data_IF_838871903360
#
_entry.id   IF_838871903360
#
_cell.length_a   1.000
_cell.length_b   1.000
_cell.length_c   1.000
_cell.angle_alpha   90.00
_cell.angle_beta   90.00
_cell.angle_gamma   90.00
#
_symmetry.space_group_name_H-M   'P 1'
#
loop_
_entity.id
_entity.type
_entity.pdbx_description
1 polymer ?
#
# COMPACT_ATOMS: atom_id res chain seq x y z
N UNK A 1 -11.90 -34.97 -10.77
CA UNK A 1 -12.24 -34.57 -9.54
C UNK A 1 -13.54 -33.44 -9.53
N UNK A 2 -13.99 -34.42 -8.54
CA UNK A 2 -15.79 -33.80 -8.41
C UNK A 2 -15.86 -32.45 -7.64
N UNK A 3 -16.51 -31.54 -8.30
CA UNK A 3 -16.45 -30.16 -7.50
C UNK A 3 -17.83 -29.92 -6.98
N UNK A 4 -17.57 -30.26 -5.25
CA UNK A 4 -18.47 -30.30 -4.59
C UNK A 4 -19.34 -29.28 -4.45
N UNK A 5 -19.53 -28.41 -5.42
CA UNK A 5 -20.74 -27.30 -5.46
C UNK A 5 -21.03 -26.76 -6.95
N UNK A 6 -21.30 -27.85 -7.69
CA UNK A 6 -21.90 -27.67 -9.82
C UNK A 6 -23.41 -26.68 -9.14
N UNK A 7 -24.13 -27.30 -8.09
CA UNK A 7 -25.52 -26.51 -8.30
C UNK A 7 -25.56 -25.49 -7.04
N UNK A 8 -26.06 -24.21 -7.74
CA UNK A 8 -26.00 -22.84 -6.65
C UNK A 8 -26.69 -23.29 -5.22
N UNK A 9 -27.66 -23.62 -5.41
CA UNK A 9 -28.50 -24.53 -4.15
C UNK A 9 -27.16 -25.08 -2.78
N UNK A 10 -26.65 -25.93 -3.30
CA UNK A 10 -25.50 -26.62 -2.82
C UNK A 10 -24.41 -25.27 -2.15
N UNK A 11 -24.49 -24.74 -3.07
CA UNK A 11 -23.18 -23.58 -2.75
C UNK A 11 -24.23 -22.88 -1.60
N UNK A 12 -24.81 -22.01 -1.95
CA UNK A 12 -25.74 -21.30 -1.17
C UNK A 12 -25.65 -21.83 1.05
N UNK A 13 -26.37 -23.15 1.04
CA UNK A 13 -26.52 -23.87 2.25
C UNK A 13 -24.99 -23.98 2.70
N UNK A 14 -23.75 -24.33 1.72
CA UNK A 14 -22.43 -24.16 2.61
C UNK A 14 -22.41 -23.60 3.09
N UNK A 15 -22.51 -21.78 2.24
CA UNK A 15 -22.17 -20.58 2.51
C UNK A 15 -22.38 -20.28 3.78
N UNK A 16 -24.05 -19.92 3.86
CA UNK A 16 -24.47 -19.83 4.98
C UNK A 16 -24.14 -20.69 6.39
N UNK A 17 -23.95 -22.08 5.90
CA UNK A 17 -23.46 -22.63 7.44
C UNK A 17 -21.66 -22.38 7.85
N UNK A 18 -20.76 -21.87 6.63
CA UNK A 18 -19.64 -22.15 7.27
C UNK A 18 -19.45 -20.38 7.59
N UNK A 19 -20.84 -19.30 7.38
CA UNK A 19 -21.37 -18.00 7.90
C UNK A 19 -21.53 -17.90 8.81
N UNK A 20 -22.14 -19.16 9.70
CA UNK A 20 -22.59 -19.04 11.02
C UNK A 20 -21.60 -19.40 11.72
N UNK A 21 -20.16 -20.22 11.31
CA UNK A 21 -19.33 -20.60 11.90
C UNK A 21 -18.40 -19.27 12.49
N UNK A 22 -18.64 -18.15 12.01
CA UNK A 22 -16.79 -17.14 12.04
C UNK A 22 -16.97 -16.86 13.36
N UNK A 23 -15.99 -16.20 14.01
CA UNK A 23 -15.73 -16.17 15.59
C UNK A 23 -16.63 -14.91 16.01
N UNK A 24 -17.03 -13.69 15.23
CA UNK A 24 -17.46 -12.34 15.24
C UNK A 24 -19.22 -12.16 15.23
N UNK A 25 -20.15 -12.10 16.12
CA UNK A 25 -21.32 -11.66 15.69
C UNK A 25 -21.62 -10.80 14.56
N UNK A 26 -21.08 -9.64 14.53
CA UNK A 26 -21.18 -8.69 13.58
C UNK A 26 -20.49 -9.30 12.18
N UNK A 27 -19.51 -10.37 11.93
CA UNK A 27 -18.97 -11.00 10.89
C UNK A 27 -19.71 -11.97 10.66
N UNK A 28 -20.52 -12.59 11.65
CA UNK A 28 -21.88 -13.85 11.08
C UNK A 28 -22.62 -13.52 10.39
N UNK A 29 -23.67 -12.07 11.05
CA UNK A 29 -25.07 -11.41 10.70
C UNK A 29 -24.48 -10.60 9.34
N UNK A 30 -23.34 -9.72 8.68
CA UNK A 30 -22.37 -9.50 7.89
C UNK A 30 -22.64 -10.64 6.39
N UNK A 31 -21.80 -11.33 6.68
CA UNK A 31 -21.15 -12.29 5.24
C UNK A 31 -23.11 -13.33 5.51
N UNK A 32 -23.70 -13.47 5.90
CA UNK A 32 -24.95 -14.41 6.05
C UNK A 32 -26.19 -13.30 5.49
N UNK A 33 -25.85 -11.73 5.89
CA UNK A 33 -26.51 -11.03 4.68
C UNK A 33 -26.09 -11.06 3.19
N UNK A 34 -24.97 -10.71 3.28
CA UNK A 34 -24.52 -10.55 2.19
C UNK A 34 -24.53 -11.62 1.04
N UNK A 35 -24.41 -12.97 1.36
CA UNK A 35 -24.49 -14.18 0.91
C UNK A 35 -26.44 -13.84 -0.02
N UNK A 36 -27.24 -13.78 1.60
CA UNK A 36 -28.56 -13.11 0.85
C UNK A 36 -28.74 -12.57 -0.13
N UNK A 37 -28.12 -11.35 0.09
CA UNK A 37 -28.26 -10.33 -1.11
C UNK A 37 -27.63 -10.51 -2.08
N UNK A 38 -26.76 -11.42 -2.40
CA UNK A 38 -25.92 -11.92 -3.61
C UNK A 38 -27.02 -12.82 -4.28
N UNK A 39 -27.45 -14.08 -3.65
CA UNK A 39 -28.21 -14.89 -4.43
C UNK A 39 -29.63 -14.43 -4.85
N UNK A 40 -30.16 -13.41 -3.87
CA UNK A 40 -31.60 -12.87 -4.37
C UNK A 40 -31.47 -11.95 -5.54
N UNK A 41 -30.28 -11.40 -5.66
CA UNK A 41 -29.65 -10.58 -6.68
C UNK A 41 -29.82 -11.23 -7.76
N UNK A 42 -29.66 -12.75 -7.98
CA UNK A 42 -29.35 -13.15 -9.25
C UNK A 42 -30.31 -14.09 -9.26
N UNK A 43 -31.27 -14.51 -8.28
CA UNK A 43 -32.48 -14.80 -8.61
C UNK A 43 -33.43 -13.78 -9.36
N UNK A 44 -33.38 -12.27 -8.73
CA UNK A 44 -34.19 -11.65 -9.44
C UNK A 44 -33.45 -10.85 -10.65
N UNK A 45 -32.47 -11.21 -11.29
CA UNK A 45 -31.79 -10.70 -12.48
C UNK A 45 -32.30 -11.72 -13.27
N UNK A 46 -32.34 -13.35 -13.25
CA UNK A 46 -32.82 -14.73 -14.18
C UNK A 46 -34.32 -14.41 -14.08
N UNK A 47 -35.21 -14.07 -13.27
CA UNK A 47 -36.88 -13.86 -13.22
C UNK A 47 -36.69 -12.54 -14.28
N UNK A 48 -35.97 -11.53 -13.99
CA UNK A 48 -36.10 -10.51 -15.18
C UNK A 48 -36.08 -10.58 -16.64
N UNK A 49 -34.84 -11.84 -16.89
CA UNK A 49 -34.71 -11.72 -18.00
C UNK A 49 -35.27 -13.22 -18.73
N UNK A 50 -35.97 -13.73 -17.79
CA UNK A 50 -37.29 -14.99 -18.23
C UNK A 50 -38.66 -13.96 -18.82
N UNK A 51 -38.82 -13.05 -18.39
CA UNK A 51 -39.87 -12.35 -19.04
C UNK A 51 -39.67 -11.85 -20.47
N UNK A 52 -38.72 -11.89 -21.18
CA UNK A 52 -38.09 -11.81 -22.37
C UNK A 52 -37.07 -12.32 -22.45
N UNK A 53 -36.74 -13.56 -23.32
CA UNK A 53 -36.03 -14.23 -23.56
C UNK A 53 -34.29 -14.15 -23.30
N UNK A 54 -34.21 -14.22 -22.50
CA UNK A 54 -32.42 -15.12 -22.31
C UNK A 54 -31.99 -15.73 -20.82
N UNK A 55 -32.44 -17.16 -20.40
CA UNK A 55 -31.45 -17.47 -19.63
C UNK A 55 -30.17 -17.41 -19.42
N UNK A 56 -29.50 -16.34 -18.33
CA UNK A 56 -28.11 -16.15 -18.11
C UNK A 56 -27.16 -16.76 -18.73
N UNK A 57 -26.70 -16.03 -19.14
CA UNK A 57 -25.24 -16.82 -20.27
C UNK A 57 -24.41 -17.90 -19.57
N UNK A 58 -24.19 -19.63 -20.17
CA UNK A 58 -23.62 -20.24 -19.00
C UNK A 58 -22.13 -19.66 -18.36
N UNK A 59 -21.67 -19.07 -19.58
CA UNK A 59 -20.09 -18.62 -18.76
C UNK A 59 -20.56 -17.63 -17.81
N UNK A 60 -21.69 -16.59 -17.77
CA UNK A 60 -22.13 -15.71 -16.51
C UNK A 60 -22.02 -16.25 -15.12
N UNK A 61 -23.20 -17.40 -15.32
CA UNK A 61 -23.17 -18.40 -14.63
C UNK A 61 -22.23 -19.47 -13.68
N UNK A 62 -21.32 -19.70 -14.45
CA UNK A 62 -19.97 -20.50 -14.09
C UNK A 62 -19.30 -19.35 -13.40
N UNK A 63 -19.23 -18.30 -14.23
CA UNK A 63 -18.09 -17.44 -13.09
C UNK A 63 -18.53 -16.56 -12.03
N UNK A 64 -20.07 -16.64 -11.93
CA UNK A 64 -20.38 -16.34 -10.27
C UNK A 64 -20.32 -17.76 -9.62
N UNK A 65 -20.68 -18.83 -10.07
CA UNK A 65 -20.26 -20.06 -9.25
C UNK A 65 -18.87 -20.27 -8.78
N UNK A 66 -18.04 -20.04 -9.57
CA UNK A 66 -16.51 -19.83 -9.50
C UNK A 66 -16.61 -19.25 -8.45
N UNK A 67 -16.81 -17.88 -8.95
CA UNK A 67 -16.46 -16.50 -7.20
C UNK A 67 -17.25 -16.99 -6.29
N UNK A 68 -18.47 -17.62 -5.86
CA UNK A 68 -19.10 -18.45 -4.46
C UNK A 68 -18.31 -19.61 -3.96
N UNK A 69 -17.70 -20.50 -5.13
CA UNK A 69 -16.60 -21.52 -4.53
C UNK A 69 -15.26 -20.90 -3.77
N UNK A 70 -14.99 -19.35 -4.40
CA UNK A 70 -13.59 -18.99 -4.02
C UNK A 70 -14.17 -18.02 -2.37
N UNK A 71 -15.61 -17.94 -2.13
CA UNK A 71 -15.80 -17.44 -1.04
C UNK A 71 -16.43 -17.94 -0.09
N UNK A 72 -16.45 -19.41 -0.80
CA UNK A 72 -16.51 -20.26 0.22
C UNK A 72 -15.36 -20.79 1.05
N UNK A 73 -14.21 -21.51 0.21
CA UNK A 73 -13.15 -21.64 0.58
C UNK A 73 -12.17 -20.57 1.68
N UNK A 74 -12.97 -19.29 0.98
CA UNK A 74 -12.21 -17.83 2.02
C UNK A 74 -12.99 -18.27 3.42
N UNK A 75 -14.23 -18.88 3.61
CA UNK A 75 -14.84 -18.85 4.59
C UNK A 75 -14.49 -19.76 5.63
N UNK A 76 -14.02 -21.22 5.28
CA UNK A 76 -13.61 -22.78 5.69
C UNK A 76 -12.21 -22.15 6.10
N UNK A 77 -11.34 -21.48 5.26
CA UNK A 77 -10.01 -21.33 5.88
C UNK A 77 -10.15 -20.42 7.34
N UNK A 78 -11.77 -19.34 7.11
CA UNK A 78 -11.14 -18.40 8.31
C UNK A 78 -11.83 -19.11 9.47
N UNK A 79 -12.61 -20.35 9.29
CA UNK A 79 -12.77 -21.01 10.36
C UNK A 79 -11.99 -21.92 11.09
N UNK A 80 -11.19 -22.59 9.85
CA UNK A 80 -9.57 -23.31 10.43
C UNK A 80 -8.77 -22.30 11.13
N UNK A 81 -9.29 -21.23 11.28
CA UNK A 81 -7.91 -20.34 11.95
C UNK A 81 -6.81 -19.91 11.04
N UNK A 82 -6.70 -19.78 9.79
CA UNK A 82 -5.85 -19.17 8.77
C UNK A 82 -6.13 -17.39 8.84
N UNK A 83 -4.95 -16.93 9.87
CA UNK A 83 -4.83 -15.58 9.65
C UNK A 83 -5.05 -14.74 8.57
N UNK A 84 -4.41 -15.18 7.94
CA UNK A 84 -4.78 -14.46 6.19
C UNK A 84 -6.14 -14.05 5.78
N UNK A 85 -6.98 -15.20 6.04
CA UNK A 85 -8.42 -15.61 5.52
C UNK A 85 -9.50 -14.90 6.45
N UNK A 86 -8.63 -14.76 7.81
CA UNK A 86 -9.73 -14.16 9.13
C UNK A 86 -9.80 -12.83 9.57
N UNK A 87 -8.45 -12.16 8.63
CA UNK A 87 -8.04 -10.85 8.57
C UNK A 87 -8.65 -10.43 7.13
N UNK A 88 -8.69 -10.93 6.19
CA UNK A 88 -10.12 -10.64 5.05
C UNK A 88 -11.31 -10.77 5.72
N UNK A 89 -12.02 -11.76 6.31
CA UNK A 89 -13.25 -11.85 6.56
C UNK A 89 -13.51 -10.50 7.44
N UNK A 90 -12.82 -10.00 8.35
CA UNK A 90 -12.99 -8.82 9.53
C UNK A 90 -12.90 -7.16 8.40
N UNK A 91 -11.89 -7.20 7.52
CA UNK A 91 -11.75 -6.38 6.66
C UNK A 91 -13.24 -6.14 5.75
N UNK A 92 -14.04 -7.24 5.55
CA UNK A 92 -15.29 -6.98 4.78
C UNK A 92 -15.95 -6.80 5.86
N UNK A 93 -16.15 -7.08 6.89
CA UNK A 93 -16.73 -7.06 7.76
C UNK A 93 -17.28 -5.33 8.36
N UNK A 94 -15.70 -5.23 8.75
CA UNK A 94 -15.86 -3.46 9.32
C UNK A 94 -15.48 -2.82 7.85
N UNK A 95 -15.62 -2.78 6.95
CA UNK A 95 -15.62 -2.20 5.52
C UNK A 95 -14.21 -1.66 5.19
N UNK A 96 -13.19 -2.58 5.41
CA UNK A 96 -11.72 -1.57 5.25
C UNK A 96 -11.69 -2.25 4.24
N UNK A 97 -12.42 -2.82 3.00
CA UNK A 97 -12.36 -3.08 1.87
C UNK A 97 -13.10 -3.64 1.11
N UNK A 98 -13.14 -3.09 0.15
CA UNK A 98 -15.02 -4.09 -0.67
C UNK A 98 -15.76 -2.74 -1.35
N UNK A 99 -16.91 -3.05 -1.96
CA UNK A 99 -17.97 -2.30 -1.71
C UNK A 99 -18.35 -1.33 -0.98
N UNK A 100 -18.74 -1.79 0.51
CA UNK A 100 -18.91 -1.16 1.89
C UNK A 100 -18.14 -0.41 1.80
N UNK A 101 -16.88 -0.28 2.08
CA UNK A 101 -15.60 1.17 1.97
C UNK A 101 -16.15 1.76 0.82
N UNK A 102 -16.40 1.68 -0.16
CA UNK A 102 -16.48 2.41 -1.14
C UNK A 102 -17.54 3.14 -0.91
N UNK A 103 -18.63 2.77 -0.88
CA UNK A 103 -20.23 3.40 -0.13
C UNK A 103 -19.91 4.34 0.62
N UNK A 104 -19.07 4.23 1.95
CA UNK A 104 -19.24 5.02 2.91
C UNK A 104 -17.88 6.00 2.94
N UNK A 105 -17.02 5.91 1.93
CA UNK A 105 -16.05 6.96 1.24
C UNK A 105 -16.66 7.70 0.60
N UNK A 106 -17.54 7.12 -0.28
CA UNK A 106 -18.55 8.55 -1.39
C UNK A 106 -19.11 9.20 -0.59
N UNK A 107 -19.59 8.97 0.59
CA UNK A 107 -19.92 10.24 1.44
C UNK A 107 -18.96 11.58 1.81
N UNK A 108 -17.67 10.83 2.27
CA UNK A 108 -16.39 11.73 2.33
C UNK A 108 -15.72 12.27 0.97
N UNK A 109 -15.83 11.44 0.07
CA UNK A 109 -15.24 12.09 -1.09
C UNK A 109 -16.18 13.02 -2.00
N UNK A 110 -17.32 13.51 -1.56
CA UNK A 110 -18.11 14.44 -2.24
C UNK A 110 -17.01 15.97 -1.37
N UNK A 111 -16.97 16.78 -2.36
CA UNK A 111 -16.24 17.99 -2.26
C UNK A 111 -17.54 18.78 -1.19
N UNK A 112 -17.54 18.42 0.00
CA UNK A 112 -17.99 19.40 0.90
C UNK A 112 -17.80 21.37 -0.11
N UNK A 113 -19.13 21.17 -0.44
CA UNK A 113 -19.02 22.83 -1.13
C UNK A 113 -18.38 23.57 -0.10
N UNK A 114 -17.00 24.08 -0.58
CA UNK A 114 -16.85 25.04 0.32
C UNK A 114 -17.09 26.18 -0.90
N UNK A 115 -18.53 26.52 -0.46
CA UNK A 115 -18.41 28.32 -1.03
C UNK A 115 -17.26 28.87 -0.31
N UNK A 116 -16.37 29.00 -1.03
CA UNK A 116 -15.47 29.77 -1.16
C UNK A 116 -14.72 29.56 0.18
N UNK A 117 -14.18 27.99 1.20
CA UNK A 117 -13.33 28.61 1.85
C UNK A 117 -12.11 29.30 1.52
N UNK A 118 -11.64 30.25 1.07
CA UNK A 118 -10.58 31.41 0.70
C UNK A 118 -9.54 30.39 1.61
N UNK A 119 -8.74 29.77 1.16
CA UNK A 119 -7.41 29.15 1.60
C UNK A 119 -6.90 30.17 2.32
N UNK A 120 -6.95 31.06 3.24
CA UNK A 120 -6.56 31.92 3.94
C UNK A 120 -4.90 32.56 2.81
N UNK A 121 -4.85 33.59 2.57
CA UNK A 121 -3.71 33.83 1.80
C UNK A 121 -2.17 33.19 2.36
N UNK A 122 -2.35 33.23 3.59
CA UNK A 122 -1.42 32.79 4.71
C UNK A 122 -1.54 31.10 4.91
N UNK A 123 -2.17 30.21 3.90
CA UNK A 123 -2.17 28.88 4.24
C UNK A 123 -1.27 28.32 3.36
N UNK A 124 0.03 27.83 3.82
CA UNK A 124 1.04 27.31 3.70
C UNK A 124 0.50 25.34 4.45
N UNK A 125 0.55 24.49 3.13
CA UNK A 125 0.20 22.99 3.71
C UNK A 125 0.85 22.41 4.48
N UNK A 126 1.30 21.97 5.43
CA UNK A 126 1.73 21.08 6.49
C UNK A 126 3.20 20.89 6.13
N UNK A 127 4.93 20.87 7.01
CA UNK A 127 5.76 21.00 6.57
C UNK A 127 6.02 19.47 5.80
N UNK A 128 5.62 18.30 6.72
CA UNK A 128 5.64 16.86 5.91
C UNK A 128 5.40 16.63 4.66
N UNK A 129 3.70 17.54 4.23
CA UNK A 129 3.52 17.57 3.02
C UNK A 129 4.51 18.30 2.00
N UNK A 130 4.70 19.56 2.12
CA UNK A 130 5.84 20.05 1.42
C UNK A 130 7.27 19.57 1.40
N UNK A 131 7.45 18.84 2.68
CA UNK A 131 8.60 17.71 2.17
C UNK A 131 8.95 16.64 1.28
N UNK A 132 7.63 15.89 1.49
CA UNK A 132 7.36 14.31 0.59
C UNK A 132 7.52 15.10 -1.36
N UNK A 133 6.36 16.65 -1.40
CA UNK A 133 6.54 17.03 -2.59
C UNK A 133 7.67 16.86 -3.13
N UNK A 134 8.46 17.88 -2.36
CA UNK A 134 9.71 18.44 -2.76
C UNK A 134 10.82 16.92 -3.06
N UNK A 135 10.29 15.82 -2.12
CA UNK A 135 10.97 14.34 -2.81
C UNK A 135 10.72 13.65 -3.73
N UNK A 136 9.41 14.07 -4.04
CA UNK A 136 8.67 13.15 -4.98
C UNK A 136 9.11 14.27 -6.50
N UNK A 137 9.35 15.46 -6.71
CA UNK A 137 9.61 16.31 -7.71
C UNK A 137 11.16 16.00 -8.06
N UNK A 138 11.68 15.39 -7.36
CA UNK A 138 12.95 15.27 -7.49
C UNK A 138 13.24 13.96 -7.94
N UNK A 139 13.04 12.97 -7.87
CA UNK A 139 12.73 11.62 -8.45
C UNK A 139 11.91 11.66 -9.65
N UNK A 140 10.89 12.27 -10.04
CA UNK A 140 10.27 12.31 -11.12
C UNK A 140 11.51 12.96 -12.33
N UNK A 141 12.49 14.19 -11.78
CA UNK A 141 13.36 14.66 -13.04
C UNK A 141 14.26 13.81 -13.02
N UNK A 142 14.70 13.28 -12.12
CA UNK A 142 15.68 11.57 -12.27
C UNK A 142 15.24 10.88 -13.02
N UNK A 143 14.05 10.46 -13.17
CA UNK A 143 13.54 9.45 -14.10
C UNK A 143 13.03 10.02 -15.33
N UNK A 144 12.83 11.00 -15.81
CA UNK A 144 12.83 12.22 -17.11
C UNK A 144 14.04 12.56 -17.67
N UNK A 145 15.25 12.76 -17.05
CA UNK A 145 16.71 12.76 -17.26
C UNK A 145 17.03 11.80 -18.09
N UNK A 146 16.80 10.26 -17.45
CA UNK A 146 17.65 8.98 -17.92
C UNK A 146 18.86 8.51 -17.14
N UNK A 147 19.01 9.83 -15.58
CA UNK A 147 20.15 9.50 -14.85
C UNK A 147 20.00 8.47 -13.94
N UNK A 148 21.20 7.69 -13.48
CA UNK A 148 20.96 6.92 -12.35
C UNK A 148 20.51 7.39 -11.28
N UNK A 149 19.49 7.09 -10.60
CA UNK A 149 18.83 7.21 -9.32
C UNK A 149 20.31 7.77 -8.30
N UNK A 150 20.33 9.04 -7.95
CA UNK A 150 21.74 9.43 -6.97
C UNK A 150 21.88 8.26 -5.72
N UNK A 151 23.12 7.85 -5.04
CA UNK A 151 23.07 7.17 -3.73
C UNK A 151 22.72 7.75 -2.91
N UNK A 152 22.02 6.86 -2.31
CA UNK A 152 21.24 7.08 -1.03
C UNK A 152 22.09 7.73 0.20
N UNK A 153 22.02 8.70 0.52
CA UNK A 153 22.98 9.43 1.58
C UNK A 153 22.43 8.71 2.76
N UNK A 154 23.58 8.43 3.08
CA UNK A 154 24.14 7.44 4.18
C UNK A 154 24.50 8.35 5.31
N UNK A 155 23.97 8.68 6.45
CA UNK A 155 24.56 9.73 7.66
C UNK A 155 25.69 9.48 8.45
N UNK A 156 27.09 9.69 8.43
CA UNK A 156 28.41 9.15 8.99
C UNK A 156 27.80 8.54 10.45
N UNK A 157 27.34 9.17 10.81
CA UNK A 157 26.83 8.80 12.50
C UNK A 157 24.79 8.22 12.30
N UNK A 158 25.24 7.40 13.87
CA UNK A 158 24.27 6.85 14.35
C UNK A 158 23.27 7.75 15.38
N UNK A 159 22.40 7.30 15.75
CA UNK A 159 21.29 8.11 17.23
C UNK A 159 22.36 8.60 18.25
N UNK A 160 23.21 7.65 18.10
CA UNK A 160 23.82 7.59 19.56
C UNK A 160 25.05 8.42 19.35
N UNK A 161 25.22 8.72 18.29
CA UNK A 161 26.86 9.41 17.27
C UNK A 161 28.21 8.48 17.57
N UNK A 162 27.86 7.04 16.93
CA UNK A 162 29.11 6.12 16.57
C UNK A 162 28.66 6.25 15.16
N UNK A 163 29.58 5.54 14.74
CA UNK A 163 30.32 5.19 13.34
C UNK A 163 28.80 4.45 13.15
N UNK A 164 28.74 4.94 11.80
CA UNK A 164 26.86 3.87 11.02
C UNK A 164 27.59 2.08 11.05
N UNK A 165 27.00 1.29 11.46
CA UNK A 165 27.44 0.19 11.13
C UNK A 165 27.72 -0.25 9.71
N UNK A 166 28.60 -0.63 9.60
CA UNK A 166 29.17 -1.43 8.16
C UNK A 166 28.28 -2.18 7.47
N UNK A 167 27.77 -3.39 8.20
CA UNK A 167 26.85 -4.11 7.83
C UNK A 167 25.52 -3.50 7.36
N UNK A 168 25.07 -2.20 7.82
CA UNK A 168 24.00 -1.45 7.43
C UNK A 168 24.19 -0.91 6.57
N UNK A 169 25.74 -0.29 5.84
CA UNK A 169 25.80 0.49 5.03
C UNK A 169 26.01 -0.19 3.77
N UNK A 170 26.37 -1.26 3.95
CA UNK A 170 26.43 -2.69 2.82
C UNK A 170 25.09 -2.98 2.19
N UNK A 171 24.17 -3.13 3.62
CA UNK A 171 22.89 -3.61 3.14
C UNK A 171 22.15 -2.73 2.44
N UNK A 172 22.15 -1.14 2.56
CA UNK A 172 21.75 -0.43 2.12
C UNK A 172 22.09 0.13 0.28
N UNK A 173 23.61 -0.32 0.36
CA UNK A 173 24.18 -0.17 -0.71
C UNK A 173 23.62 -1.14 -1.91
N UNK A 174 23.44 -2.48 -1.28
CA UNK A 174 23.39 -3.60 -2.29
C UNK A 174 21.88 -3.35 -2.65
N UNK A 175 20.51 -2.68 -1.94
CA UNK A 175 19.49 -2.44 -2.22
C UNK A 175 18.87 -2.03 -2.85
N UNK A 176 20.40 -0.08 -3.00
CA UNK A 176 19.79 1.10 -3.98
C UNK A 176 20.44 0.49 -5.70
N UNK A 177 21.57 -0.54 -5.64
CA UNK A 177 21.62 -0.89 -7.08
C UNK A 177 20.79 -1.55 -7.80
N UNK A 178 20.74 -0.93 -8.82
CA UNK A 178 19.69 -0.57 -9.88
C UNK A 178 19.85 -2.46 -10.49
N UNK A 179 18.66 -2.98 -10.44
CA UNK A 179 18.40 -4.89 -10.36
C UNK A 179 17.87 -5.37 -9.18
N UNK A 180 18.20 -4.91 -7.95
CA UNK A 180 17.83 -5.46 -6.65
C UNK A 180 16.26 -5.80 -6.27
N UNK A 181 15.54 -4.96 -7.56
CA UNK A 181 14.27 -4.40 -7.08
C UNK A 181 13.61 -4.08 -8.27
N UNK A 182 13.77 -5.32 -9.71
CA UNK A 182 12.90 -5.45 -10.48
C UNK A 182 12.08 -6.13 -10.44
N UNK A 183 10.57 -6.46 -10.97
CA UNK A 183 9.49 -7.72 -10.22
C UNK A 183 10.04 -8.69 -11.56
N UNK A 184 10.34 -8.60 -12.56
CA UNK A 184 10.65 -9.45 -13.49
C UNK A 184 11.72 -10.18 -13.78
N UNK A 185 13.13 -10.11 -12.67
CA UNK A 185 14.54 -10.50 -12.30
C UNK A 185 14.70 -11.61 -11.04
N UNK A 186 13.45 -12.44 -11.26
CA UNK A 186 13.75 -13.04 -9.79
C UNK A 186 14.34 -14.59 -10.74
N UNK A 187 14.31 -14.71 -12.10
CA UNK A 187 14.78 -15.76 -12.91
C UNK A 187 16.02 -15.70 -13.70
N UNK A 188 16.88 -14.68 -13.57
CA UNK A 188 17.49 -14.43 -14.37
C UNK A 188 19.41 -14.02 -12.91
N UNK A 189 19.90 -14.37 -12.96
CA UNK A 189 20.92 -14.85 -12.22
C UNK A 189 22.07 -12.92 -12.33
N UNK A 190 22.27 -12.85 -10.81
CA UNK A 190 22.85 -11.68 -10.60
C UNK A 190 23.83 -10.92 -11.78
N UNK A 191 23.64 -9.90 -12.17
CA UNK A 191 24.86 -9.34 -13.18
C UNK A 191 25.95 -9.18 -12.84
N UNK A 192 27.28 -9.76 -13.34
CA UNK A 192 28.43 -9.50 -13.09
C UNK A 192 28.90 -7.74 -12.56
N UNK A 193 29.25 -8.29 -11.39
CA UNK A 193 30.32 -7.37 -10.49
C UNK A 193 31.18 -6.71 -11.72
N UNK A 194 30.52 -5.59 -12.22
CA UNK A 194 32.41 -4.73 -12.91
C UNK A 194 32.64 -4.30 -11.91
N UNK A 195 34.22 -5.07 -11.80
CA UNK A 195 35.25 -4.80 -10.50
C UNK A 195 35.86 -3.21 -10.61
N UNK A 196 35.12 -2.34 -11.04
CA UNK A 196 35.58 -0.43 -11.28
C UNK A 196 35.14 -0.01 -10.26
N UNK A 197 33.96 -0.23 -9.25
CA UNK A 197 33.88 0.53 -8.22
C UNK A 197 34.45 0.73 -6.93
N UNK A 198 35.81 -0.14 -6.55
CA UNK A 198 36.00 0.11 -5.69
C UNK A 198 37.48 0.61 -5.73
N UNK A 199 37.96 1.67 -6.25
CA UNK A 199 39.11 2.76 -6.69
C UNK A 199 38.71 4.06 -6.15
N UNK A 200 37.22 4.03 -5.48
CA UNK A 200 36.49 5.71 -5.51
C UNK A 200 36.58 5.76 -4.21
N UNK A 201 37.11 4.80 -2.92
CA UNK A 201 36.63 5.27 -1.69
C UNK A 201 38.12 5.45 -0.78
N UNK A 202 39.23 5.16 -1.72
CA UNK A 202 40.76 5.63 -0.90
C UNK A 202 41.24 6.66 -2.01
N UNK A 203 40.48 7.86 -2.25
CA UNK A 203 41.93 9.23 -2.40
C UNK A 203 41.00 10.15 -1.47
N UNK A 204 41.77 10.34 -0.33
CA UNK A 204 41.82 11.28 0.55
C UNK A 204 42.38 12.18 -0.43
N UNK A 205 41.67 12.98 -0.71
CA UNK A 205 41.67 14.73 -1.48
C UNK A 205 41.19 15.33 -0.94
N UNK A 206 41.44 16.34 0.23
CA UNK A 206 41.53 17.87 0.98
C UNK A 206 41.52 18.82 -0.23
N UNK A 207 39.65 19.57 0.01
CA UNK A 207 39.95 20.37 -1.06
C UNK A 207 38.75 20.48 -2.53
N UNK A 208 37.71 21.11 -2.59
CA UNK A 208 36.77 21.32 -3.86
C UNK A 208 35.28 20.78 -3.96
N UNK A 209 34.24 20.92 -2.85
CA UNK A 209 33.13 21.23 -2.83
C UNK A 209 32.90 21.85 -1.77
N UNK A 210 33.30 23.23 -1.73
CA UNK A 210 32.68 23.90 -0.66
C UNK A 210 31.62 25.23 -1.48
N UNK A 211 31.89 25.26 -2.83
CA UNK A 211 31.19 26.71 -3.21
C UNK A 211 30.00 26.03 -4.24
N UNK A 212 28.79 25.57 -3.64
CA UNK A 212 27.57 25.39 -4.19
C UNK A 212 26.19 25.36 -3.46
N UNK A 213 26.61 26.13 -2.23
CA UNK A 213 25.68 26.49 -1.02
C UNK A 213 25.91 28.03 -1.14
N UNK A 214 24.77 29.07 -1.83
CA UNK A 214 24.67 30.25 -1.05
C UNK A 214 23.45 30.59 -0.14
N UNK A 215 23.81 30.39 1.34
CA UNK A 215 23.20 31.14 1.82
C UNK A 215 23.95 30.80 3.29
N UNK A 216 24.80 32.30 3.27
CA UNK A 216 24.98 32.70 4.48
C UNK A 216 23.98 32.97 5.23
N UNK A 217 24.02 32.79 6.44
CA UNK A 217 22.83 33.28 7.19
C UNK A 217 23.33 34.61 7.83
N UNK A 218 22.53 35.56 7.88
CA UNK A 218 23.22 36.75 8.37
C UNK A 218 22.71 37.36 9.57
N UNK A 219 23.32 37.90 10.30
CA UNK A 219 22.88 38.38 11.47
C UNK A 219 23.12 37.60 13.28
N UNK A 220 24.18 37.91 13.75
CA UNK A 220 24.35 38.67 15.29
C UNK A 220 23.67 37.67 16.09
N UNK A 221 24.39 37.60 16.84
CA UNK A 221 25.12 38.38 18.34
C UNK A 221 23.74 39.11 19.25
N UNK A 222 24.14 38.27 20.79
CA UNK A 222 23.30 38.39 21.80
C UNK A 222 22.88 37.18 22.28
N UNK A 223 23.54 36.35 23.06
CA UNK A 223 23.76 36.93 24.45
C UNK A 223 25.34 35.85 25.21
N UNK A 224 26.67 36.16 25.17
CA UNK A 224 27.97 35.86 26.58
C UNK A 224 27.34 36.73 27.54
N UNK A 225 26.99 37.18 28.73
CA UNK A 225 27.17 38.06 29.79
C UNK A 225 27.73 36.39 30.72
N UNK A 226 28.95 36.87 30.42
CA UNK A 226 29.92 36.03 32.41
C UNK A 226 29.14 36.87 33.24
N UNK A 227 28.68 35.55 34.47
CA UNK A 227 28.47 36.11 35.58
C UNK A 227 29.62 35.64 36.43
N UNK A 228 30.75 36.32 37.27
CA UNK A 228 31.67 35.88 38.30
C UNK A 228 30.92 35.71 39.42
N UNK A 229 31.14 34.60 40.16
CA UNK A 229 31.01 34.93 41.78
C UNK A 229 31.53 35.53 42.63
N UNK A 230 31.06 36.34 43.24
CA UNK A 230 31.79 36.50 44.89
C UNK A 230 30.67 36.20 45.72
#
# INVERSE_FOLDING_TARGET
MNTPYRNPLHLYRALLREAGYLFDSASQDFHTQHIRCSFRRQKDRRDATQHGESSLPSQELSHQLKRGRKYLYMLQRANEGYSGAVKNVLKATYALKGKRRRNMMKELMIPQSVESAEYSKDWQPPPKFTMIMNCQSKVHRFLEAGKLIPPPVIPDKNKQQKPFPKVRIKGIIKRWQPGFFHPQNHDRGAPPVREKFLLLSTTTNKGQLLDLLPWQNPVHKLWNTSIHTD
#
